data_IF_387138565339
#
_entry.id   IF_387138565339
#
_cell.length_a   1.000
_cell.length_b   1.000
_cell.length_c   1.000
_cell.angle_alpha   90.00
_cell.angle_beta   90.00
_cell.angle_gamma   90.00
#
_symmetry.space_group_name_H-M   'P 1'
#
loop_
_entity.id
_entity.type
_entity.pdbx_description
1 polymer ?
#
# COMPACT_ATOMS: atom_id res chain seq x y z
N UNK A 1 10.72 9.15 -1.84
CA UNK A 1 12.21 8.50 -2.05
C UNK A 1 12.59 7.44 -0.92
N UNK A 2 12.91 6.29 -1.17
CA UNK A 2 13.26 5.85 -0.26
C UNK A 2 14.55 5.83 0.69
N UNK A 3 14.91 5.49 2.00
CA UNK A 3 15.36 5.92 2.84
C UNK A 3 16.84 4.95 2.49
N UNK A 4 18.18 5.51 2.50
CA UNK A 4 19.64 5.42 2.25
C UNK A 4 19.56 4.19 2.27
N UNK A 5 19.70 4.13 3.57
CA UNK A 5 19.51 2.26 4.21
C UNK A 5 18.63 1.20 3.22
N UNK A 6 17.89 1.41 3.16
CA UNK A 6 16.62 0.37 2.34
C UNK A 6 16.77 0.45 0.38
N UNK A 7 18.00 1.20 0.57
CA UNK A 7 18.08 1.46 -1.59
C UNK A 7 18.45 -0.07 -1.60
N UNK A 8 19.14 -0.95 -1.15
CA UNK A 8 19.50 -1.90 -1.95
C UNK A 8 17.97 -2.92 -1.25
N UNK A 9 17.08 -2.50 -0.91
CA UNK A 9 16.24 -3.74 -0.87
C UNK A 9 15.07 -2.97 -2.19
N UNK A 10 15.67 -1.81 -2.52
CA UNK A 10 14.87 -1.00 -3.49
C UNK A 10 15.21 -1.79 -5.05
N UNK A 11 14.15 -1.83 -6.01
CA UNK A 11 14.12 -2.32 -7.54
C UNK A 11 14.98 -1.38 -8.02
N UNK A 12 15.22 -0.27 -8.27
CA UNK A 12 15.71 0.57 -8.91
C UNK A 12 17.04 0.53 -9.32
N UNK A 13 17.96 -0.33 -8.79
CA UNK A 13 19.11 -0.95 -9.13
C UNK A 13 19.28 -1.86 -9.64
N UNK A 14 17.80 -2.46 -9.80
CA UNK A 14 18.08 -4.38 -10.27
C UNK A 14 17.94 -4.23 -12.11
N UNK A 15 18.77 -5.06 -12.07
CA UNK A 15 18.73 -5.09 -13.54
C UNK A 15 18.77 -6.49 -13.90
N UNK A 16 17.39 -7.06 -14.64
CA UNK A 16 17.53 -8.56 -14.94
C UNK A 16 17.55 -8.22 -16.71
N UNK A 17 17.69 -10.12 -17.08
CA UNK A 17 17.89 -10.31 -18.43
C UNK A 17 17.34 -10.99 -18.86
N UNK A 18 16.27 -11.09 -18.40
CA UNK A 18 14.78 -12.37 -18.82
C UNK A 18 13.26 -12.22 -17.97
N UNK A 19 12.63 -12.03 -18.60
CA UNK A 19 11.29 -11.98 -17.61
C UNK A 19 11.33 -13.45 -16.57
N UNK A 20 11.84 -14.48 -16.56
CA UNK A 20 12.08 -15.64 -15.71
C UNK A 20 13.00 -15.12 -14.56
N UNK A 21 13.86 -14.54 -14.99
CA UNK A 21 14.49 -13.57 -13.50
C UNK A 21 13.87 -12.82 -13.00
N UNK A 22 13.11 -12.05 -13.15
CA UNK A 22 11.84 -10.85 -12.97
C UNK A 22 11.00 -12.01 -11.76
N UNK A 23 11.06 -12.89 -12.41
CA UNK A 23 9.49 -13.74 -11.88
C UNK A 23 10.26 -14.54 -10.85
N UNK A 24 11.33 -14.90 -10.79
CA UNK A 24 11.88 -15.90 -9.82
C UNK A 24 12.67 -14.94 -8.34
N UNK A 25 13.09 -13.79 -8.94
CA UNK A 25 13.60 -12.90 -8.14
C UNK A 25 11.99 -12.33 -7.22
N UNK A 26 10.73 -11.68 -7.56
CA UNK A 26 9.66 -11.32 -6.96
C UNK A 26 8.71 -12.51 -6.21
N UNK A 27 8.73 -13.95 -6.68
CA UNK A 27 8.61 -14.99 -5.67
C UNK A 27 9.19 -15.46 -4.95
N UNK A 28 10.71 -15.26 -4.78
CA UNK A 28 11.60 -15.06 -3.95
C UNK A 28 11.27 -14.40 -2.26
N UNK A 29 10.54 -13.20 -2.93
CA UNK A 29 10.10 -12.16 -1.62
C UNK A 29 9.28 -12.98 -0.89
N UNK A 30 9.26 -13.15 0.64
CA UNK A 30 8.18 -13.48 1.20
C UNK A 30 7.17 -11.96 1.86
N UNK A 31 8.20 -11.11 1.53
CA UNK A 31 7.62 -9.88 2.25
C UNK A 31 8.12 -9.32 1.72
N UNK A 32 6.99 -8.07 1.04
CA UNK A 32 6.84 -6.84 0.05
C UNK A 32 6.38 -5.25 0.52
N UNK A 33 7.24 -4.66 0.47
CA UNK A 33 6.50 -3.30 1.40
C UNK A 33 6.25 -2.08 -0.15
N UNK A 34 5.13 -1.54 -0.41
CA UNK A 34 4.81 -0.13 -0.90
C UNK A 34 4.37 0.18 -0.59
N UNK A 35 4.03 1.72 -1.22
CA UNK A 35 3.09 2.50 -0.75
C UNK A 35 1.82 2.53 -1.24
N UNK A 36 0.72 2.82 -0.68
CA UNK A 36 -0.47 2.36 -1.10
C UNK A 36 -1.02 2.82 -2.18
N UNK A 37 -0.13 3.76 -2.55
CA UNK A 37 0.10 4.44 -4.44
C UNK A 37 0.57 3.75 -5.22
N UNK A 38 1.57 3.21 -5.23
CA UNK A 38 2.77 2.11 -5.74
C UNK A 38 2.75 0.79 -5.37
N UNK A 39 1.18 0.76 -4.99
CA UNK A 39 0.12 -0.95 -4.68
C UNK A 39 -0.20 -1.01 -6.16
N UNK A 40 0.05 -0.19 -7.54
CA UNK A 40 -0.20 -0.48 -8.57
C UNK A 40 1.07 -1.47 -9.40
N UNK A 41 1.99 -1.77 -8.94
CA UNK A 41 2.90 -2.48 -8.79
C UNK A 41 2.48 -3.74 -9.82
N UNK A 42 2.87 -4.18 -10.93
CA UNK A 42 2.32 -5.61 -11.36
C UNK A 42 2.49 -6.94 -10.66
N UNK A 43 3.55 -6.79 -9.73
CA UNK A 43 4.00 -7.69 -8.94
C UNK A 43 2.27 -8.16 -8.26
N UNK A 44 1.40 -6.84 -7.74
CA UNK A 44 0.60 -7.37 -6.58
C UNK A 44 -0.73 -7.82 -7.63
N UNK A 45 -0.30 -7.40 -8.82
CA UNK A 45 -1.97 -8.36 -9.75
C UNK A 45 -1.59 -9.84 -9.69
N UNK A 46 -0.63 -9.80 -9.62
CA UNK A 46 -0.21 -11.40 -10.45
C UNK A 46 0.14 -12.30 -8.70
N UNK A 47 0.16 -11.43 -7.53
CA UNK A 47 0.11 -12.56 -6.46
C UNK A 47 -0.95 -12.14 -5.34
N UNK A 48 -1.35 -13.18 -4.50
CA UNK A 48 -2.18 -12.80 -3.49
C UNK A 48 -0.98 -13.24 -1.99
N UNK A 49 -0.93 -12.56 -1.12
CA UNK A 49 -0.65 -12.40 -0.03
C UNK A 49 -1.12 -13.30 1.02
N UNK A 50 -0.44 -13.94 2.21
CA UNK A 50 -1.82 -13.82 3.43
C UNK A 50 -2.07 -13.17 4.47
N UNK A 51 -1.27 -11.83 4.45
CA UNK A 51 -1.34 -10.73 5.49
C UNK A 51 -0.56 -9.26 4.32
N UNK A 52 -1.80 -8.72 4.67
CA UNK A 52 -1.47 -6.84 4.04
C UNK A 52 -1.57 -6.24 5.43
N UNK A 53 -0.71 -5.22 5.88
CA UNK A 53 -0.58 -4.72 6.75
C UNK A 53 -0.49 -3.07 6.38
N UNK A 54 -1.32 -2.10 6.67
CA UNK A 54 -1.12 -1.06 6.14
C UNK A 54 -1.27 0.23 7.51
N UNK A 55 0.21 0.34 7.49
CA UNK A 55 0.48 1.86 8.40
C UNK A 55 -0.18 2.98 7.72
N UNK A 56 -0.40 3.59 9.09
CA UNK A 56 -1.10 5.35 9.04
C UNK A 56 -2.08 5.41 7.99
N UNK A 57 -3.04 4.50 8.61
CA UNK A 57 -4.02 4.00 7.74
C UNK A 57 -5.05 4.92 8.05
N UNK A 58 -5.27 6.01 9.09
CA UNK A 58 -6.41 6.92 9.40
C UNK A 58 -5.93 8.19 8.51
N UNK A 59 -4.47 8.09 7.97
CA UNK A 59 -4.43 9.18 6.79
C UNK A 59 -4.47 9.41 5.42
N UNK A 60 -5.00 7.71 4.99
CA UNK A 60 -4.92 7.49 3.83
C UNK A 60 -6.11 7.73 3.49
N UNK A 61 -6.49 8.53 1.97
CA UNK A 61 -8.06 8.34 1.81
C UNK A 61 -8.79 6.48 1.40
N UNK A 62 -9.75 6.12 2.10
CA UNK A 62 -10.05 4.78 1.39
C UNK A 62 -10.16 4.25 0.28
N UNK A 63 -10.24 5.12 -0.93
CA UNK A 63 -10.45 4.47 -2.30
C UNK A 63 -8.89 3.84 -2.69
N UNK A 64 -7.72 4.51 -1.76
CA UNK A 64 -6.51 4.26 -1.81
C UNK A 64 -6.10 3.01 -1.28
N UNK A 65 -6.47 2.87 -0.35
CA UNK A 65 -5.88 1.77 0.48
C UNK A 65 -7.10 0.22 0.31
N UNK A 66 -7.79 0.44 -0.63
CA UNK A 66 -8.61 -0.52 -0.82
C UNK A 66 -7.35 -1.73 -2.12
N UNK A 67 -6.79 -1.07 -2.83
CA UNK A 67 -5.82 -1.58 -3.79
C UNK A 67 -4.78 -2.80 -3.23
N UNK A 68 -3.85 -2.22 -1.89
CA UNK A 68 -3.43 -3.01 -1.25
C UNK A 68 -4.00 -3.99 -0.37
N UNK A 69 -5.22 -4.02 -0.02
CA UNK A 69 -6.37 -5.07 0.55
C UNK A 69 -6.61 -5.82 -0.52
N UNK A 70 -6.36 -5.64 -1.79
CA UNK A 70 -7.18 -7.28 -2.48
C UNK A 70 -5.64 -7.77 -2.86
N UNK A 71 -4.69 -7.51 -2.64
CA UNK A 71 -3.26 -8.28 -2.44
C UNK A 71 -3.48 -8.98 -1.73
N UNK A 72 -4.39 -9.44 -0.60
CA UNK A 72 -4.04 -10.11 0.41
C UNK A 72 -5.27 -10.48 0.84
N UNK A 73 -5.13 -11.97 1.73
CA UNK A 73 -6.70 -12.79 2.40
C UNK A 73 -6.93 -12.02 3.75
N UNK A 74 -5.91 -11.66 4.20
CA UNK A 74 -6.66 -10.85 5.80
C UNK A 74 -5.75 -9.52 5.67
N UNK A 75 -6.00 -8.48 6.42
CA UNK A 75 -5.51 -7.39 6.69
C UNK A 75 -5.53 -6.54 8.07
N UNK A 76 -4.43 -5.89 8.35
CA UNK A 76 -4.46 -5.20 9.57
C UNK A 76 -4.16 -3.69 9.00
N UNK A 77 -4.93 -2.98 9.87
CA UNK A 77 -5.38 -1.19 9.48
C UNK A 77 -4.60 -0.95 10.87
N UNK A 78 -3.68 0.08 11.26
CA UNK A 78 -2.59 0.25 12.01
C UNK A 78 -2.89 2.15 11.60
N UNK A 79 -3.44 2.66 13.32
CA UNK A 79 -2.90 4.05 12.94
C UNK A 79 -4.54 4.70 14.92
N UNK A 80 -3.95 5.98 14.48
CA UNK A 80 -4.41 6.71 15.34
C UNK A 80 -5.62 7.57 15.08
N UNK A 81 -6.86 7.34 15.70
CA UNK A 81 -8.09 7.84 15.66
C UNK A 81 -8.08 9.74 16.21
N UNK A 82 -7.33 9.53 17.12
CA UNK A 82 -6.87 11.24 17.06
C UNK A 82 -6.17 12.30 16.57
N UNK A 83 -5.47 11.23 15.71
CA UNK A 83 -3.83 11.88 14.82
C UNK A 83 -4.91 12.48 13.33
N UNK A 84 -4.29 13.08 12.67
CA UNK A 84 -5.15 13.84 11.35
C UNK A 84 -5.87 12.55 10.26
N UNK A 85 -6.76 13.21 9.93
CA UNK A 85 -7.88 12.66 8.98
C UNK A 85 -6.88 13.07 7.53
N UNK A 86 -7.53 11.93 6.40
CA UNK A 86 -6.89 12.35 5.11
C UNK A 86 -7.52 13.81 4.63
N UNK A 87 -6.08 14.02 4.13
CA UNK A 87 -6.16 15.63 3.30
C UNK A 87 -7.42 15.46 2.12
N UNK A 88 -8.05 16.09 1.77
CA UNK A 88 -9.14 16.35 1.05
C UNK A 88 -9.06 18.11 1.04
N UNK A 89 -8.93 18.62 -0.37
CA UNK A 89 -9.19 19.48 -0.67
C UNK A 89 -10.02 20.13 -0.96
N UNK A 90 -10.76 19.65 -1.46
CA UNK A 90 -12.34 20.26 -2.09
C UNK A 90 -13.70 20.30 -0.85
N UNK A 91 -14.28 21.32 -0.57
CA UNK A 91 -15.16 21.22 0.74
C UNK A 91 -16.31 20.28 0.43
N UNK A 92 -16.73 20.32 -0.74
CA UNK A 92 -18.04 19.38 -1.40
C UNK A 92 -17.02 17.92 -1.24
N UNK A 93 -15.96 17.76 -1.07
CA UNK A 93 -15.74 16.11 -1.32
C UNK A 93 -15.60 15.48 0.18
N UNK A 94 -15.25 16.39 1.16
CA UNK A 94 -15.07 16.60 2.42
C UNK A 94 -16.50 15.92 3.26
N UNK A 95 -16.99 17.47 3.16
CA UNK A 95 -18.80 17.15 3.36
C UNK A 95 -19.70 15.60 2.83
N UNK A 96 -19.21 14.99 1.21
CA UNK A 96 -19.63 13.75 0.63
C UNK A 96 -19.49 12.97 1.46
N UNK A 97 -18.13 12.82 2.24
CA UNK A 97 -17.62 11.81 2.84
C UNK A 97 -16.29 11.28 3.08
N UNK A 98 -15.51 12.36 1.96
CA UNK A 98 -14.55 11.80 1.26
C UNK A 98 -13.51 11.61 2.19
N UNK A 99 -13.47 12.54 3.69
CA UNK A 99 -12.34 12.57 4.43
C UNK A 99 -13.06 11.69 5.46
N UNK A 100 -13.35 10.45 4.87
CA UNK A 100 -13.58 9.73 5.92
C UNK A 100 -12.51 8.08 5.87
N UNK A 101 -11.66 7.57 6.35
CA UNK A 101 -10.67 6.87 6.45
C UNK A 101 -11.08 5.43 6.23
N UNK A 102 -10.67 4.60 5.89
CA UNK A 102 -11.51 3.20 5.81
C UNK A 102 -11.29 2.53 7.15
N UNK A 103 -10.10 2.71 8.09
CA UNK A 103 -10.11 2.82 9.81
C UNK A 103 -11.28 3.14 10.20
N UNK A 104 -11.66 4.52 10.29
CA UNK A 104 -12.67 5.14 10.81
C UNK A 104 -14.21 4.88 10.46
N UNK A 105 -14.13 3.67 9.35
CA UNK A 105 -15.48 3.21 9.06
C UNK A 105 -15.72 1.68 9.40
N UNK A 106 -14.46 1.32 9.44
CA UNK A 106 -14.38 0.21 10.44
C UNK A 106 -14.91 -0.12 11.86
N UNK A 107 -14.17 0.74 12.72
CA UNK A 107 -14.17 0.96 14.42
C UNK A 107 -16.09 1.05 14.21
#
# INVERSE_FOLDING_TARGET
KLHPELTEYGETTLVFSSPEEIQAYYDSKSVVAVTCLGSSHPLLTRRQFDLCIVDESTQVLQPTVLRPLFSARKFVLIGDPEQLPPLVRSIKAKELGLGQSLFARLD
#
